data_IF_305187693036
#
_entry.id   IF_305187693036
#
_cell.length_a   1.000
_cell.length_b   1.000
_cell.length_c   1.000
_cell.angle_alpha   90.00
_cell.angle_beta   90.00
_cell.angle_gamma   90.00
#
_symmetry.space_group_name_H-M   'P 1'
#
loop_
_entity.id
_entity.type
_entity.pdbx_description
1 polymer ?
#
# COMPACT_ATOMS: atom_id res chain seq x y z
N UNK A 1 -24.96 -11.67 3.17
CA UNK A 1 -23.99 -10.78 2.38
C UNK A 1 -22.71 -10.98 1.38
N UNK A 2 -22.38 -10.12 0.44
CA UNK A 2 -21.34 -10.46 -0.21
C UNK A 2 -20.02 -10.20 0.89
N UNK A 3 -18.58 -10.87 0.96
CA UNK A 3 -17.13 -10.08 1.91
C UNK A 3 -17.15 -9.26 1.11
N UNK A 4 -16.98 -7.54 2.02
CA UNK A 4 -16.77 -6.49 1.37
C UNK A 4 -15.22 -6.39 0.75
N UNK A 5 -14.45 -5.96 -0.30
CA UNK A 5 -13.43 -5.73 -0.57
C UNK A 5 -12.74 -4.47 -0.23
N UNK A 6 -11.81 -4.26 0.43
CA UNK A 6 -11.08 -3.16 1.15
C UNK A 6 -10.30 -3.14 0.92
N UNK A 7 -9.63 -2.07 -0.09
CA UNK A 7 -8.44 -2.00 -0.76
C UNK A 7 -7.70 -0.47 -0.29
N UNK A 8 -5.98 -0.60 0.17
CA UNK A 8 -5.21 0.64 0.58
C UNK A 8 -4.34 0.87 -0.21
N UNK A 9 -4.01 2.02 -0.19
CA UNK A 9 -2.97 2.66 -1.03
C UNK A 9 -1.09 2.32 0.33
N UNK A 10 -1.64 2.29 1.37
CA UNK A 10 -0.60 1.64 1.98
C UNK A 10 -0.83 1.17 3.93
N UNK A 11 0.56 0.76 3.92
CA UNK A 11 -0.06 0.12 5.34
C UNK A 11 1.08 1.05 6.60
N UNK A 12 1.41 1.83 6.51
CA UNK A 12 2.00 3.15 7.21
C UNK A 12 1.11 3.01 8.63
N UNK A 13 2.47 3.17 9.46
CA UNK A 13 1.42 4.11 10.71
C UNK A 13 1.68 5.30 10.94
N UNK A 14 2.38 5.44 10.97
CA UNK A 14 2.89 7.00 11.01
C UNK A 14 3.32 7.71 9.63
N UNK A 15 2.70 8.97 10.04
CA UNK A 15 3.87 9.63 8.80
C UNK A 15 4.41 10.71 9.80
N UNK A 16 5.77 11.52 9.32
CA UNK A 16 6.29 12.60 9.73
C UNK A 16 5.21 14.11 9.46
N UNK A 17 5.23 15.13 10.29
CA UNK A 17 4.74 16.50 9.77
C UNK A 17 5.58 17.42 11.00
N UNK A 18 5.10 19.17 10.27
CA UNK A 18 6.48 19.99 10.58
C UNK A 18 6.03 19.78 12.52
N UNK A 19 5.09 19.67 13.09
CA UNK A 19 4.54 19.64 14.59
C UNK A 19 4.92 18.18 15.07
N UNK A 20 5.03 16.97 14.17
CA UNK A 20 5.05 15.68 15.00
C UNK A 20 4.95 14.65 14.32
N UNK A 21 4.72 13.55 14.79
CA UNK A 21 3.90 12.51 14.17
C UNK A 21 2.53 12.29 13.73
N UNK A 22 1.86 12.23 12.99
CA UNK A 22 0.31 11.70 12.68
C UNK A 22 0.41 10.44 12.17
N UNK A 23 -0.95 9.89 12.67
CA UNK A 23 -1.27 8.49 12.17
C UNK A 23 -1.57 8.79 10.91
N UNK A 24 -1.40 7.55 10.15
CA UNK A 24 -1.10 7.06 8.29
C UNK A 24 -2.40 5.86 8.31
N UNK A 25 -2.92 5.66 6.83
CA UNK A 25 -3.45 4.86 6.68
C UNK A 25 -4.15 3.60 7.49
N UNK A 26 -2.83 2.90 7.67
CA UNK A 26 -2.40 1.95 8.23
C UNK A 26 -3.50 1.57 9.95
N UNK A 27 -3.77 2.49 10.78
CA UNK A 27 -4.52 2.95 11.84
C UNK A 27 -5.90 2.42 10.97
N UNK A 28 -6.40 3.39 9.90
CA UNK A 28 -7.82 2.81 9.94
C UNK A 28 -8.36 1.76 8.71
N UNK A 29 -6.98 1.10 7.93
CA UNK A 29 -7.14 -0.03 7.53
C UNK A 29 -7.34 -0.95 8.64
N UNK A 30 -6.74 -0.93 9.38
CA UNK A 30 -6.92 -2.35 10.37
C UNK A 30 -8.31 -2.31 11.18
N UNK A 31 -8.84 -0.80 11.67
CA UNK A 31 -9.61 -1.16 12.16
C UNK A 31 -11.35 -1.35 11.56
N UNK A 32 -10.68 -1.25 10.02
CA UNK A 32 -11.52 -1.64 8.96
C UNK A 32 -11.91 -3.04 8.90
N UNK A 33 -10.41 -3.29 8.52
CA UNK A 33 -10.32 -5.15 8.39
C UNK A 33 -10.82 -5.86 10.40
N UNK A 34 -11.02 -5.10 11.28
CA UNK A 34 -11.34 -5.86 11.73
C UNK A 34 -13.13 -5.65 12.50
N UNK A 35 -13.43 -4.39 11.76
CA UNK A 35 -14.95 -4.79 12.19
C UNK A 35 -15.69 -5.27 10.94
N UNK A 36 -14.90 -5.36 9.92
CA UNK A 36 -15.45 -6.28 8.75
C UNK A 36 -15.27 -7.67 8.56
N UNK A 37 -14.41 -8.32 9.47
CA UNK A 37 -13.77 -9.73 9.21
C UNK A 37 -13.29 -10.30 7.85
N UNK A 38 -12.54 -8.70 7.39
CA UNK A 38 -11.47 -8.96 5.85
C UNK A 38 -10.02 -8.87 6.14
N UNK A 39 -9.35 -8.83 5.36
CA UNK A 39 -8.18 -8.76 4.92
C UNK A 39 -7.57 -7.20 3.56
N UNK A 40 -7.39 -6.44 3.78
CA UNK A 40 -7.35 -5.47 3.03
C UNK A 40 -5.75 -5.79 2.04
N UNK A 41 -6.25 -5.35 0.71
CA UNK A 41 -5.43 -5.39 -0.62
C UNK A 41 -4.68 -4.12 -0.34
N UNK A 42 -3.21 -4.20 -0.44
CA UNK A 42 -2.08 -3.36 -0.55
C UNK A 42 -1.81 -3.28 -1.81
N UNK A 43 -2.51 -1.88 -2.49
CA UNK A 43 -2.03 -1.85 -4.21
C UNK A 43 -1.12 -0.67 -4.30
N UNK A 44 -0.77 -0.10 -3.00
CA UNK A 44 0.63 1.07 -2.88
C UNK A 44 1.88 0.33 -2.94
N UNK A 45 3.09 1.03 -2.28
CA UNK A 45 4.28 0.86 -2.19
C UNK A 45 4.19 -0.16 -0.77
N UNK A 46 5.01 -1.08 -0.70
CA UNK A 46 5.69 -1.95 -1.90
C UNK A 46 5.32 -2.81 -2.63
N UNK A 47 3.72 -3.07 -2.83
CA UNK A 47 3.30 -4.02 -3.93
C UNK A 47 3.77 -3.71 -5.14
N UNK A 48 4.47 -5.01 -5.61
CA UNK A 48 5.39 -4.95 -7.03
C UNK A 48 4.37 -4.60 -8.20
N UNK A 49 3.23 -4.61 -7.81
CA UNK A 49 2.59 -3.90 -9.09
C UNK A 49 2.34 -2.50 -9.18
N UNK A 50 2.57 -1.91 -8.22
CA UNK A 50 2.34 -0.23 -8.28
C UNK A 50 3.68 0.07 -8.74
N UNK A 51 4.63 -0.22 -8.88
CA UNK A 51 6.22 0.09 -9.88
C UNK A 51 6.11 -0.97 -11.08
N UNK A 52 5.34 -2.44 -11.29
CA UNK A 52 5.32 -2.19 -12.49
C UNK A 52 4.57 -1.15 -14.07
N UNK A 53 3.39 -0.91 -13.24
CA UNK A 53 2.15 -0.26 -13.39
C UNK A 53 2.82 1.23 -14.20
N UNK A 54 4.07 1.89 -13.14
CA UNK A 54 4.37 3.44 -13.28
C UNK A 54 5.79 2.72 -14.27
N UNK A 55 6.52 1.36 -14.44
CA UNK A 55 7.63 1.49 -15.26
C UNK A 55 6.42 1.21 -16.95
N UNK A 56 5.75 0.39 -16.59
CA UNK A 56 4.92 0.48 -17.87
C UNK A 56 4.89 1.70 -18.78
N UNK A 57 3.83 2.73 -18.05
CA UNK A 57 3.84 4.04 -18.40
C UNK A 57 4.88 4.94 -18.58
N UNK A 58 6.05 4.55 -18.60
CA UNK A 58 7.43 5.28 -18.58
C UNK A 58 7.73 4.11 -20.09
N UNK A 59 7.35 3.56 -20.27
CA UNK A 59 8.25 2.29 -21.63
C UNK A 59 8.91 1.66 -21.10
N UNK A 60 9.46 1.31 -19.81
CA UNK A 60 10.61 0.85 -19.09
C UNK A 60 10.43 -0.24 -19.23
N UNK A 61 11.22 -1.64 -19.78
CA UNK A 61 11.55 -3.25 -19.33
C UNK A 61 11.91 -3.33 -18.53
N UNK A 62 11.29 -4.74 -17.44
CA UNK A 62 11.33 -4.90 -16.15
C UNK A 62 12.61 -5.37 -15.59
N UNK A 63 13.91 -5.74 -16.93
CA UNK A 63 14.63 -6.26 -16.78
C UNK A 63 15.54 -4.90 -16.53
N UNK A 64 15.89 -3.95 -16.59
CA UNK A 64 16.73 -2.58 -16.08
C UNK A 64 16.08 -1.58 -14.41
N UNK A 65 14.80 -2.16 -13.92
CA UNK A 65 14.73 -2.17 -12.60
C UNK A 65 15.28 -2.35 -11.66
N UNK A 66 16.68 -2.78 -10.90
CA UNK A 66 17.23 -3.02 -9.96
C UNK A 66 15.72 -3.83 -8.94
N UNK A 67 16.62 -4.92 -8.44
CA UNK A 67 15.91 -5.75 -6.97
C UNK A 67 15.53 -4.87 -6.09
N UNK A 68 14.02 -4.60 -5.69
CA UNK A 68 13.20 -3.82 -5.11
C UNK A 68 13.20 -4.74 -3.92
N UNK A 69 14.23 -4.64 -3.24
CA UNK A 69 14.47 -5.08 -1.59
C UNK A 69 12.79 -5.90 -1.34
N UNK A 70 12.71 -6.44 -0.32
CA UNK A 70 12.12 -7.30 0.05
C UNK A 70 12.34 -6.91 1.82
N UNK A 71 11.99 -5.16 2.22
CA UNK A 71 11.92 -4.94 3.92
C UNK A 71 11.26 -5.09 4.41
#
# INVERSE_FOLDING_TARGET
MEKPLLISLGRGRYYKETDGLKLDVGAYMKALEYACDVQAEVVGKPAKAFFESALAEMGVPPQESGEMEKT
#
